data_IF_890301143297
#
_entry.id   IF_890301143297
#
_cell.length_a   1.000
_cell.length_b   1.000
_cell.length_c   1.000
_cell.angle_alpha   90.00
_cell.angle_beta   90.00
_cell.angle_gamma   90.00
#
_symmetry.space_group_name_H-M   'P 1'
#
loop_
_entity.id
_entity.type
_entity.pdbx_description
1 polymer ?
#
# COMPACT_ATOMS: atom_id res chain seq x y z
N UNK A 1 -11.92 26.39 29.01
CA UNK A 1 -12.63 25.37 28.96
C UNK A 1 -12.17 23.64 28.94
N UNK A 2 -11.74 23.43 30.05
CA UNK A 2 -10.27 22.38 29.99
C UNK A 2 -10.78 21.75 31.11
N UNK A 3 -11.09 22.07 32.33
CA UNK A 3 -11.12 20.87 33.80
C UNK A 3 -12.62 20.31 33.79
N UNK A 4 -13.75 21.25 33.32
CA UNK A 4 -15.02 20.02 33.10
C UNK A 4 -14.94 18.68 31.89
N UNK A 5 -13.89 18.65 31.41
CA UNK A 5 -13.96 17.89 30.13
C UNK A 5 -13.46 16.46 30.86
N UNK A 6 -12.22 16.53 31.62
CA UNK A 6 -11.80 15.53 32.43
C UNK A 6 -12.23 15.04 33.33
N UNK A 7 -13.42 15.84 34.28
CA UNK A 7 -14.17 15.50 35.30
C UNK A 7 -15.34 14.71 34.82
N UNK A 8 -15.62 14.61 33.80
CA UNK A 8 -17.37 14.35 33.04
C UNK A 8 -16.88 13.01 32.33
N UNK A 9 -15.32 12.83 32.18
CA UNK A 9 -14.37 11.38 31.03
C UNK A 9 -14.14 10.69 32.20
N UNK A 10 -14.05 10.41 33.42
CA UNK A 10 -13.61 10.00 34.49
C UNK A 10 -14.87 9.25 35.29
N UNK A 11 -15.90 10.29 34.79
CA UNK A 11 -16.70 9.31 35.19
C UNK A 11 -17.68 8.56 34.39
N UNK A 12 -17.35 8.84 33.03
CA UNK A 12 -17.68 7.65 31.81
C UNK A 12 -17.27 6.14 31.95
N UNK A 13 -15.31 6.40 32.12
CA UNK A 13 -14.71 5.34 32.23
C UNK A 13 -14.72 4.45 33.55
N UNK A 14 -15.63 4.99 34.90
CA UNK A 14 -15.74 4.30 35.80
C UNK A 14 -17.05 3.45 35.41
N UNK A 15 -17.99 3.57 34.72
CA UNK A 15 -19.13 2.77 34.22
C UNK A 15 -18.65 1.67 33.23
N UNK A 16 -17.98 2.09 32.83
CA UNK A 16 -17.62 0.69 31.33
C UNK A 16 -17.94 -0.26 31.89
N UNK A 17 -17.89 -1.10 31.46
CA UNK A 17 -18.52 -2.81 31.66
C UNK A 17 -16.87 -3.22 31.35
N UNK A 18 -16.89 -4.47 31.96
CA UNK A 18 -15.24 -5.26 31.83
C UNK A 18 -15.04 -5.07 30.26
N UNK A 19 -15.22 -6.12 29.39
CA UNK A 19 -15.16 -5.63 28.12
C UNK A 19 -14.96 -4.50 27.65
N UNK A 20 -15.11 -3.42 27.46
CA UNK A 20 -14.73 -1.96 27.03
C UNK A 20 -13.71 -1.71 27.35
N UNK A 21 -13.57 -1.74 29.20
CA UNK A 21 -11.99 -1.73 29.46
C UNK A 21 -11.01 -2.86 29.27
N UNK A 22 -11.24 -4.16 28.89
CA UNK A 22 -10.27 -4.60 28.31
C UNK A 22 -10.16 -4.69 27.08
N UNK A 23 -11.14 -4.14 25.81
CA UNK A 23 -10.60 -3.99 24.30
C UNK A 23 -9.68 -2.59 24.82
N UNK A 24 -10.00 -1.42 25.64
CA UNK A 24 -9.30 0.00 25.63
C UNK A 24 -7.77 -0.14 25.91
N UNK A 25 -7.77 -1.40 26.57
CA UNK A 25 -6.59 -1.54 27.34
C UNK A 25 -5.80 -2.20 26.31
N UNK A 26 -6.26 -3.37 25.31
CA UNK A 26 -5.59 -3.88 24.35
C UNK A 26 -5.44 -2.82 23.28
N UNK A 27 -6.10 -2.03 22.83
CA UNK A 27 -5.78 -0.45 22.40
C UNK A 27 -4.91 0.52 22.55
N UNK A 28 -4.61 0.60 23.75
CA UNK A 28 -3.89 1.57 24.24
C UNK A 28 -2.30 1.37 24.28
N UNK A 29 -2.43 0.09 23.73
CA UNK A 29 -0.20 -0.68 23.54
C UNK A 29 0.28 -0.33 21.96
N UNK A 30 -0.28 0.36 21.31
CA UNK A 30 0.02 0.82 19.54
C UNK A 30 -0.14 1.71 18.96
N UNK A 31 1.04 2.56 19.36
CA UNK A 31 0.72 4.13 19.00
C UNK A 31 2.28 4.17 18.22
N UNK A 32 2.63 3.29 17.96
CA UNK A 32 3.90 3.94 17.09
C UNK A 32 3.07 4.09 15.73
N UNK A 33 3.09 5.48 15.26
CA UNK A 33 2.81 6.19 14.20
C UNK A 33 4.30 6.35 13.37
N UNK A 34 4.37 5.83 12.42
CA UNK A 34 5.35 6.40 11.37
C UNK A 34 5.25 5.86 10.19
N UNK A 35 5.23 6.41 9.73
CA UNK A 35 5.37 6.80 7.95
C UNK A 35 4.33 6.12 6.85
N UNK A 36 3.84 6.85 5.90
CA UNK A 36 3.42 6.46 4.63
C UNK A 36 4.33 5.93 3.89
N UNK A 37 3.83 4.59 3.06
CA UNK A 37 4.95 3.58 2.68
C UNK A 37 4.04 3.65 0.88
N UNK A 38 4.30 4.91 0.16
CA UNK A 38 4.10 4.52 -1.22
C UNK A 38 5.17 3.38 -1.37
N UNK A 39 5.26 2.04 -1.52
CA UNK A 39 5.56 1.18 -1.93
C UNK A 39 4.62 0.30 -3.34
N UNK A 40 4.63 0.50 -4.72
CA UNK A 40 4.50 -0.25 -5.37
C UNK A 40 4.90 -1.74 -5.14
N UNK A 41 4.70 -2.88 -5.37
CA UNK A 41 4.51 -4.00 -5.05
C UNK A 41 3.44 -4.93 -5.64
N UNK A 42 4.20 -5.69 -6.53
CA UNK A 42 3.11 -6.53 -7.07
C UNK A 42 2.51 -7.62 -6.22
N UNK A 43 1.63 -7.45 -5.67
CA UNK A 43 0.84 -8.34 -5.22
C UNK A 43 0.02 -9.63 -5.41
N UNK A 44 0.53 -10.66 -5.36
CA UNK A 44 0.51 -11.67 -5.76
C UNK A 44 -0.60 -12.67 -4.23
N UNK A 45 -2.08 -11.59 -3.95
CA UNK A 45 -2.62 -11.91 -2.90
C UNK A 45 -3.78 -11.47 -2.93
N UNK A 46 -4.27 -10.89 -3.80
CA UNK A 46 -5.50 -10.25 -3.98
C UNK A 46 -6.44 -10.24 -2.66
N UNK A 47 -6.44 -9.69 -1.83
CA UNK A 47 -7.73 -9.03 -1.13
C UNK A 47 -8.88 -8.50 -2.13
N UNK A 48 -10.02 -8.63 -2.20
CA UNK A 48 -11.10 -7.48 -3.50
C UNK A 48 -10.45 -6.27 -3.11
N UNK A 49 -9.32 -5.95 -3.43
CA UNK A 49 -9.54 -4.15 -2.84
C UNK A 49 -9.96 -3.19 -4.59
N UNK A 50 -10.89 -2.43 -4.05
CA UNK A 50 -10.82 -1.06 -5.22
C UNK A 50 -9.62 -0.81 -6.02
N UNK A 51 -9.31 -0.88 -7.27
CA UNK A 51 -8.68 -0.48 -8.26
C UNK A 51 -9.04 1.06 -8.63
N UNK A 52 -8.05 1.65 -9.23
CA UNK A 52 -7.94 2.95 -10.00
C UNK A 52 -8.19 2.85 -11.68
N UNK A 53 -8.56 3.83 -12.18
CA UNK A 53 -8.39 3.94 -13.85
C UNK A 53 -8.32 5.30 -13.97
N UNK A 54 -7.56 5.91 -15.28
CA UNK A 54 -7.72 6.78 -15.59
C UNK A 54 -8.32 6.75 -16.97
N UNK A 55 -8.98 7.91 -17.51
CA UNK A 55 -9.72 8.19 -18.82
C UNK A 55 -9.57 9.53 -19.21
N UNK A 56 -10.06 9.96 -20.03
CA UNK A 56 -10.15 11.56 -20.85
C UNK A 56 -11.17 11.65 -20.83
N UNK A 57 -12.21 12.57 -20.07
CA UNK A 57 -13.83 13.16 -20.42
C UNK A 57 -13.86 13.54 -21.66
N UNK A 58 -15.41 13.90 -22.63
CA UNK A 58 -15.18 14.44 -23.47
C UNK A 58 -14.67 16.07 -23.95
N UNK A 59 -14.05 16.97 -23.23
CA UNK A 59 -13.19 17.81 -23.12
C UNK A 59 -11.81 17.53 -23.02
N UNK A 60 -11.26 15.90 -23.23
CA UNK A 60 -10.09 15.87 -23.11
C UNK A 60 -9.11 15.97 -22.07
N UNK A 61 -9.65 16.21 -21.28
CA UNK A 61 -9.19 16.29 -19.60
C UNK A 61 -9.51 14.93 -19.01
N UNK A 62 -8.05 14.73 -18.26
CA UNK A 62 -7.54 13.24 -17.96
C UNK A 62 -8.38 13.62 -16.04
N UNK A 63 -9.30 12.58 -16.17
CA UNK A 63 -9.97 11.98 -15.15
C UNK A 63 -9.97 10.90 -14.31
N UNK A 64 -9.99 10.60 -13.00
CA UNK A 64 -9.38 9.04 -12.33
C UNK A 64 -10.71 8.76 -11.63
N UNK A 65 -11.18 7.52 -12.10
CA UNK A 65 -12.46 6.74 -10.85
C UNK A 65 -11.37 5.39 -10.31
N UNK A 66 -12.79 5.39 -9.77
CA UNK A 66 -12.34 3.80 -8.41
C UNK A 66 -13.29 3.22 -9.32
N UNK A 67 -12.52 1.10 -9.32
CA UNK A 67 -13.78 0.49 -9.85
C UNK A 67 -12.97 -0.87 -8.62
N UNK A 68 -13.67 -1.79 -9.17
CA UNK A 68 -13.55 -3.39 -9.06
C UNK A 68 -13.80 -4.24 -9.89
N UNK A 69 -12.07 -5.00 -9.94
CA UNK A 69 -12.64 -5.80 -11.21
C UNK A 69 -12.97 -7.28 -11.00
N UNK A 70 -13.41 -7.35 -11.93
CA UNK A 70 -14.20 -8.80 -11.81
C UNK A 70 -13.14 -10.15 -12.60
N UNK A 71 -14.15 -10.67 -13.69
CA UNK A 71 -13.28 -12.05 -13.62
C UNK A 71 -12.16 -11.59 -15.31
N UNK A 72 -11.31 -11.95 -15.14
CA UNK A 72 -10.33 -12.01 -16.62
C UNK A 72 -9.82 -13.08 -17.10
N UNK A 73 -9.87 -12.77 -18.47
CA UNK A 73 -9.37 -13.92 -19.56
C UNK A 73 -7.62 -13.87 -19.85
N UNK A 74 -6.91 -12.89 -18.93
CA UNK A 74 -5.52 -12.70 -19.36
C UNK A 74 -5.37 -12.02 -20.33
N UNK A 75 -5.99 -11.17 -20.91
CA UNK A 75 -6.16 -10.24 -21.79
C UNK A 75 -6.60 -8.95 -21.22
N UNK A 76 -8.13 -8.95 -21.28
CA UNK A 76 -9.43 -8.30 -20.97
C UNK A 76 -9.57 -8.77 -19.45
N UNK A 77 -9.80 -7.51 -18.74
CA UNK A 77 -10.42 -7.11 -17.16
C UNK A 77 -11.76 -7.05 -17.27
N UNK A 78 -12.70 -7.78 -16.74
CA UNK A 78 -14.45 -7.24 -16.61
C UNK A 78 -14.45 -6.15 -15.64
N UNK A 79 -14.82 -4.96 -15.73
CA UNK A 79 -15.27 -4.06 -14.23
C UNK A 79 -16.63 -4.39 -13.88
N UNK A 80 -16.12 -4.66 -12.97
CA UNK A 80 -17.66 -5.49 -12.04
C UNK A 80 -18.56 -4.46 -11.10
N UNK A 81 -17.95 -3.33 -10.84
CA UNK A 81 -18.30 -2.31 -10.31
C UNK A 81 -17.65 -0.59 -10.45
N UNK A 82 -17.85 0.28 -10.96
CA UNK A 82 -17.21 1.48 -11.09
C UNK A 82 -17.97 3.15 -10.69
N UNK A 83 -17.17 3.78 -10.45
CA UNK A 83 -18.27 5.05 -9.84
C UNK A 83 -17.95 6.02 -11.32
N UNK A 84 -18.96 6.34 -11.80
CA UNK A 84 -18.72 7.76 -13.19
C UNK A 84 -18.21 6.68 -14.55
N UNK A 85 -18.20 5.34 -14.39
CA UNK A 85 -17.69 4.35 -15.61
C UNK A 85 -18.99 4.05 -16.68
N UNK A 86 -18.86 4.16 -17.61
CA UNK A 86 -19.71 3.82 -18.46
C UNK A 86 -19.41 2.84 -20.36
N UNK A 87 -20.52 2.62 -20.41
CA UNK A 87 -19.89 1.51 -22.00
C UNK A 87 -19.08 2.84 -22.64
N UNK A 88 -18.44 2.01 -23.92
CA UNK A 88 -18.16 2.68 -24.63
C UNK A 88 -16.69 4.37 -24.51
N UNK A 89 -16.89 4.51 -22.99
CA UNK A 89 -15.50 4.98 -22.71
C UNK A 89 -14.06 4.73 -23.14
N UNK A 90 -13.41 5.36 -23.18
CA UNK A 90 -11.61 5.22 -23.20
C UNK A 90 -10.88 5.35 -21.63
N UNK A 91 -10.49 4.24 -21.63
CA UNK A 91 -9.51 3.99 -20.62
C UNK A 91 -8.13 4.27 -21.12
N UNK A 92 -7.41 4.26 -20.17
CA UNK A 92 -5.62 4.44 -20.37
C UNK A 92 -5.34 3.28 -19.92
N UNK A 93 -4.37 2.00 -20.53
CA UNK A 93 -4.42 1.01 -20.28
C UNK A 93 -2.93 0.42 -19.75
N UNK A 94 -1.83 1.98 -20.29
CA UNK A 94 -0.35 1.46 -20.01
C UNK A 94 0.37 3.22 -20.91
N UNK A 95 1.19 3.48 -19.98
CA UNK A 95 1.56 4.39 -20.54
C UNK A 95 3.36 3.54 -21.47
N UNK A 96 3.25 4.13 -22.78
CA UNK A 96 4.96 3.87 -23.72
C UNK A 96 6.13 4.97 -23.29
N UNK A 97 7.06 4.74 -22.40
CA UNK A 97 8.31 5.78 -22.61
C UNK A 97 9.11 5.15 -23.54
N UNK A 98 9.62 5.82 -24.57
CA UNK A 98 10.75 5.82 -25.53
C UNK A 98 11.85 6.67 -25.51
N UNK A 99 12.09 6.12 -23.85
CA UNK A 99 13.19 6.86 -23.69
C UNK A 99 14.01 5.87 -22.27
N UNK A 100 13.62 4.43 -22.12
CA UNK A 100 14.16 4.01 -21.19
C UNK A 100 15.89 3.55 -21.44
N UNK A 101 16.94 4.23 -20.75
CA UNK A 101 18.14 3.84 -21.24
C UNK A 101 18.21 2.37 -20.74
N UNK A 102 18.85 1.77 -21.42
CA UNK A 102 18.72 -0.24 -21.36
C UNK A 102 20.28 -0.22 -20.21
N UNK A 103 19.16 -0.51 -18.50
CA UNK A 103 20.56 -0.61 -17.66
C UNK A 103 20.94 -1.86 -18.00
N UNK A 104 22.10 -1.57 -19.37
CA UNK A 104 22.82 -3.26 -19.34
C UNK A 104 23.71 -3.48 -18.26
N UNK A 105 23.28 -3.94 -16.75
CA UNK A 105 23.95 -4.78 -15.84
C UNK A 105 24.35 -6.32 -16.71
N UNK A 106 25.54 -5.92 -17.24
CA UNK A 106 26.01 -7.36 -17.62
C UNK A 106 26.53 -8.02 -16.29
N UNK A 107 25.35 -8.56 -15.23
CA UNK A 107 26.61 -9.61 -14.55
C UNK A 107 26.55 -10.74 -15.44
N UNK A 108 27.97 -11.07 -15.63
CA UNK A 108 28.52 -12.50 -16.21
C UNK A 108 28.48 -13.37 -15.15
N UNK A 109 27.45 -14.49 -15.25
CA UNK A 109 27.56 -15.41 -14.06
C UNK A 109 28.52 -16.52 -13.76
N UNK A 110 30.14 -15.87 -14.91
CA UNK A 110 30.62 -16.54 -15.06
C UNK A 110 32.23 -15.93 -14.08
N UNK A 111 32.13 -14.63 -13.84
CA UNK A 111 32.81 -14.04 -12.83
C UNK A 111 32.88 -13.98 -11.14
N UNK A 112 33.97 -15.07 -10.78
CA UNK A 112 33.91 -15.27 -9.65
C UNK A 112 34.21 -13.86 -8.50
N UNK A 113 33.46 -13.52 -8.03
CA UNK A 113 33.26 -12.19 -7.40
C UNK A 113 34.35 -12.40 -6.23
N UNK A 114 35.22 -11.52 -5.53
CA UNK A 114 36.65 -11.81 -5.15
C UNK A 114 36.07 -12.27 -3.62
N UNK A 115 35.88 -13.13 -2.81
CA UNK A 115 35.24 -13.32 -0.91
C UNK A 115 36.46 -12.07 -0.71
N UNK A 116 35.61 -10.60 -0.33
CA UNK A 116 36.08 -9.92 0.80
C UNK A 116 36.25 -10.80 1.88
N UNK A 117 37.38 -11.01 2.47
CA UNK A 117 37.80 -11.45 3.54
C UNK A 117 37.21 -10.66 4.53
N UNK A 118 36.54 -11.68 5.95
CA UNK A 118 36.34 -11.45 6.96
C UNK A 118 36.99 -10.30 7.45
N UNK A 119 36.84 -8.90 7.55
CA UNK A 119 36.97 -8.34 8.76
C UNK A 119 35.71 -8.45 9.87
N UNK A 120 35.25 -8.92 10.28
CA UNK A 120 34.74 -9.22 12.14
C UNK A 120 35.94 -9.67 13.03
N UNK A 121 36.78 -9.01 14.08
CA UNK A 121 36.06 -8.21 15.18
C UNK A 121 35.49 -9.74 16.10
N UNK A 122 37.05 -9.82 16.79
CA UNK A 122 36.78 -11.02 18.12
C UNK A 122 37.99 -11.70 17.83
N UNK A 123 38.88 -11.68 19.17
CA UNK A 123 38.40 -11.02 20.10
C UNK A 123 38.63 -12.76 20.75
N UNK A 124 39.71 -13.21 21.74
CA UNK A 124 39.94 -13.91 22.95
C UNK A 124 40.07 -15.26 22.38
N UNK A 125 41.56 -15.81 23.23
CA UNK A 125 41.50 -16.75 24.55
C UNK A 125 42.24 -17.92 24.13
N UNK A 126 43.25 -18.18 24.61
CA UNK A 126 44.33 -19.57 25.19
C UNK A 126 44.89 -19.86 24.37
#
# INVERSE_FOLDING_TARGET
>A
MTAEFTKNREKELANLPDSVKQRMQSQGGSRQSGGGMMGGGNNHGKRKGINRVWYFDENNKLQMSMLFAGLTDGKNTEIARGRNLKEGMKIISGIIEDNTPVSTTSANPFNPQPQMGSRGSGGRGF
#
